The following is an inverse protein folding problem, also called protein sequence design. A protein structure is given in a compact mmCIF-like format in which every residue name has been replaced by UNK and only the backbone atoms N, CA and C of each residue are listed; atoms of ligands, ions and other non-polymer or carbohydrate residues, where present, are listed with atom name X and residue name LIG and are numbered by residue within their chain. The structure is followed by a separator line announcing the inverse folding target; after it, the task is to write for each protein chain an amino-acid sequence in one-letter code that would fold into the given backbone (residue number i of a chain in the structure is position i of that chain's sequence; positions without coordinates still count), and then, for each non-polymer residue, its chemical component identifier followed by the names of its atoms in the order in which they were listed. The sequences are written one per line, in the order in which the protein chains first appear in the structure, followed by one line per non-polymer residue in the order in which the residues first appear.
data_IF_990548079064
#
_entry.id   IF_990548079064
#
_cell.length_a   1.000
_cell.length_b   1.000
_cell.length_c   1.000
_cell.angle_alpha   90.00
_cell.angle_beta   90.00
_cell.angle_gamma   90.00
#
_symmetry.space_group_name_H-M   'P 1'
#
loop_
_entity.id
_entity.type
_entity.pdbx_description
1 polymer ?
#
# COMPACT_ATOMS: atom_id res chain seq x y z
N UNK A 1 16.48 1.86 -8.12
CA UNK A 1 15.67 1.82 -6.84
C UNK A 1 15.08 3.51 -6.91
N UNK A 2 14.10 3.92 -5.93
CA UNK A 2 14.17 5.48 -5.78
C UNK A 2 15.49 5.83 -4.76
N UNK A 3 16.04 6.25 -5.05
CA UNK A 3 17.36 6.97 -4.21
C UNK A 3 17.88 7.98 -4.75
N UNK A 4 17.21 8.44 -6.45
CA UNK A 4 17.60 10.09 -6.37
C UNK A 4 15.89 11.00 -6.35
N UNK A 5 16.16 12.09 -6.51
CA UNK A 5 14.74 12.62 -6.92
C UNK A 5 14.69 12.52 -8.42
N UNK A 6 13.28 13.04 -8.35
CA UNK A 6 12.71 12.83 -10.03
C UNK A 6 13.47 13.94 -10.66
N UNK A 7 13.62 13.78 -11.83
CA UNK A 7 14.50 14.81 -12.40
C UNK A 7 12.98 16.06 -13.01
N UNK A 8 11.92 15.45 -13.53
CA UNK A 8 10.85 16.14 -13.44
C UNK A 8 9.34 15.96 -13.09
N UNK A 9 8.68 16.89 -12.80
CA UNK A 9 7.59 16.70 -12.04
C UNK A 9 6.42 17.42 -13.16
N UNK A 10 5.25 15.93 -12.91
CA UNK A 10 4.12 16.20 -14.12
C UNK A 10 3.20 16.62 -13.37
N UNK A 11 2.24 18.13 -13.73
CA UNK A 11 1.11 18.49 -13.76
C UNK A 11 0.41 17.40 -12.77
N UNK A 12 -0.56 18.15 -11.74
CA UNK A 12 -1.64 17.09 -11.46
C UNK A 12 -2.48 16.72 -12.25
N UNK A 13 -3.13 17.29 -13.33
CA UNK A 13 -4.05 17.11 -14.01
C UNK A 13 -3.85 16.14 -15.08
N UNK A 14 -2.35 15.83 -15.68
CA UNK A 14 -1.51 15.14 -16.22
C UNK A 14 -1.44 13.79 -15.75
N UNK A 15 -0.76 13.68 -14.20
CA UNK A 15 -1.03 12.52 -13.26
C UNK A 15 -2.35 11.88 -13.31
N UNK A 16 -3.60 12.79 -13.21
CA UNK A 16 -4.68 12.33 -13.27
C UNK A 16 -5.47 11.53 -14.41
N UNK A 17 -5.05 12.14 -15.81
CA UNK A 17 -5.61 11.96 -16.71
C UNK A 17 -4.63 9.98 -17.33
N UNK A 18 -3.30 10.13 -16.96
CA UNK A 18 -2.60 9.19 -17.44
C UNK A 18 -2.41 7.95 -16.29
N UNK A 19 -3.03 8.20 -15.17
CA UNK A 19 -3.00 7.27 -13.76
C UNK A 19 -1.95 6.91 -13.54
N UNK A 20 -1.08 7.58 -14.07
CA UNK A 20 0.72 7.24 -13.75
C UNK A 20 1.81 7.94 -13.17
N UNK A 21 2.34 7.74 -13.04
CA UNK A 21 3.39 8.60 -12.04
C UNK A 21 4.58 8.35 -10.89
N UNK A 22 4.81 8.88 -10.21
CA UNK A 22 5.77 8.95 -8.79
C UNK A 22 5.19 8.96 -7.60
N UNK A 23 5.72 8.73 -6.21
CA UNK A 23 5.06 9.02 -5.50
C UNK A 23 5.24 10.57 -5.20
N UNK A 24 6.06 11.44 -5.81
CA UNK A 24 6.32 12.86 -5.59
C UNK A 24 5.23 13.48 -6.64
N UNK A 25 4.53 12.71 -7.86
CA UNK A 25 3.31 13.00 -8.34
C UNK A 25 2.51 13.09 -8.21
N UNK A 26 2.18 11.57 -7.19
CA UNK A 26 1.19 11.45 -6.82
C UNK A 26 0.99 12.29 -5.20
N UNK A 27 1.74 12.85 -4.77
CA UNK A 27 1.96 13.71 -3.52
C UNK A 27 1.32 14.82 -3.61
N UNK A 28 1.96 15.54 -4.97
CA UNK A 28 1.41 16.82 -5.30
C UNK A 28 0.16 16.60 -5.68
N UNK A 29 -0.38 15.66 -6.54
CA UNK A 29 -1.60 15.67 -7.08
C UNK A 29 -2.62 15.45 -5.41
N UNK A 30 -2.47 14.71 -4.43
CA UNK A 30 -3.13 14.42 -3.24
C UNK A 30 -2.95 15.96 -2.50
N UNK A 31 -1.78 16.64 -2.36
CA UNK A 31 -1.71 18.24 -1.89
C UNK A 31 -2.41 18.83 -2.72
N UNK A 32 -2.78 18.66 -3.80
CA UNK A 32 -3.77 19.71 -4.67
C UNK A 32 -5.01 19.59 -4.47
N UNK A 33 -5.61 18.23 -3.91
CA UNK A 33 -7.04 18.08 -3.48
C UNK A 33 -6.99 18.32 -2.37
N UNK A 34 -6.21 18.36 -1.52
CA UNK A 34 -6.58 18.71 -0.17
C UNK A 34 -6.51 20.20 0.40
N UNK A 35 -5.83 20.90 0.15
CA UNK A 35 -5.94 22.68 -0.43
C UNK A 35 -6.99 23.16 -0.95
N UNK A 36 -7.50 22.15 -1.78
CA UNK A 36 -9.09 22.68 -2.78
C UNK A 36 -10.17 22.61 -1.90
N UNK A 37 -9.99 21.43 -0.60
CA UNK A 37 -11.15 20.77 0.09
C UNK A 37 -10.56 22.07 1.77
N UNK A 38 -9.64 22.90 1.79
CA UNK A 38 -9.18 24.03 2.37
C UNK A 38 -8.02 23.14 3.86
N UNK A 39 -7.71 22.18 3.47
CA UNK A 39 -6.80 21.40 4.54
C UNK A 39 -5.45 22.53 4.67
N UNK A 40 -4.54 22.78 5.30
CA UNK A 40 -3.50 22.83 5.19
C UNK A 40 -2.30 22.03 4.92
N UNK A 41 -1.95 21.77 3.34
CA UNK A 41 -1.01 20.58 3.34
C UNK A 41 -0.16 21.13 2.69
N UNK A 42 0.90 20.16 2.53
CA UNK A 42 2.42 20.00 2.27
C UNK A 42 2.77 18.81 1.73
N UNK A 43 3.36 18.97 0.62
CA UNK A 43 4.27 17.78 0.05
C UNK A 43 5.55 18.04 0.75
N UNK A 44 5.63 16.86 1.25
CA UNK A 44 7.31 16.31 2.05
C UNK A 44 8.57 15.50 0.94
N UNK A 45 9.35 16.06 0.58
CA UNK A 45 10.46 15.29 0.23
C UNK A 45 11.38 14.75 1.59
N UNK A 46 11.40 13.64 1.80
CA UNK A 46 12.63 12.85 2.47
C UNK A 46 12.94 11.41 2.35
N UNK A 47 12.93 10.96 3.60
CA UNK A 47 13.85 9.48 3.57
C UNK A 47 12.67 8.50 4.22
N UNK A 48 11.94 7.68 3.63
CA UNK A 48 11.39 6.42 4.30
C UNK A 48 11.95 5.22 4.07
N UNK A 49 11.22 4.11 4.89
CA UNK A 49 11.63 2.83 4.66
C UNK A 49 11.29 2.06 3.68
N UNK A 50 11.84 1.08 3.40
CA UNK A 50 12.17 0.29 1.74
C UNK A 50 10.78 0.06 1.54
N UNK A 51 9.82 -0.56 2.86
CA UNK A 51 8.61 -1.43 2.57
C UNK A 51 8.15 0.20 1.61
N UNK A 52 7.81 1.39 2.23
CA UNK A 52 7.19 2.42 1.94
C UNK A 52 7.63 2.53 0.71
N UNK A 53 8.91 2.65 0.48
CA UNK A 53 9.37 3.37 -1.17
C UNK A 53 8.72 2.27 -2.24
N UNK A 54 9.10 1.39 -1.96
CA UNK A 54 8.14 -0.06 -3.08
C UNK A 54 7.35 -0.41 -2.88
N UNK A 55 6.31 0.30 -2.10
CA UNK A 55 4.67 -0.50 -1.91
C UNK A 55 4.79 -1.45 -1.56
N UNK A 56 6.11 -2.58 -0.60
CA UNK A 56 5.92 -3.79 -0.47
C UNK A 56 4.80 -4.09 0.90
N UNK A 57 3.75 -4.71 0.20
CA UNK A 57 2.62 -5.15 1.21
C UNK A 57 2.77 -6.51 1.33
N UNK A 58 3.42 -7.10 1.01
CA UNK A 58 3.57 -8.41 1.06
C UNK A 58 3.49 -8.76 2.86
N UNK A 59 3.94 -7.98 3.54
CA UNK A 59 3.69 -8.22 5.00
C UNK A 59 2.07 -8.62 5.68
N UNK A 60 1.82 -7.06 4.90
CA UNK A 60 0.24 -6.81 5.18
C UNK A 60 -0.99 -7.78 4.85
N UNK A 61 -1.82 -8.10 5.71
CA UNK A 61 -3.11 -9.03 5.94
C UNK A 61 -3.84 -8.60 4.48
N UNK A 62 -4.09 -9.59 4.06
CA UNK A 62 -4.95 -9.59 2.99
C UNK A 62 -6.06 -9.11 2.54
N UNK A 63 -7.11 -8.17 2.07
CA UNK A 63 -8.18 -7.58 3.15
C UNK A 63 -9.29 -8.45 2.82
N UNK A 64 -8.94 -9.39 1.20
CA UNK A 64 -9.77 -10.36 0.62
C UNK A 64 -9.53 -12.46 1.87
N UNK A 65 -8.98 -11.88 2.31
CA UNK A 65 -8.84 -13.12 3.51
C UNK A 65 -9.59 -12.63 4.78
N UNK A 66 -9.55 -11.32 5.22
CA UNK A 66 -10.55 -10.84 6.26
C UNK A 66 -11.62 -11.07 5.94
N UNK A 67 -12.64 -11.23 5.02
CA UNK A 67 -13.79 -11.84 4.88
C UNK A 67 -14.09 -12.92 5.60
N UNK A 68 -14.17 -13.16 6.83
CA UNK A 68 -15.21 -13.82 7.77
C UNK A 68 -16.57 -14.02 6.87
N UNK A 69 -16.38 -15.45 6.47
CA UNK A 69 -17.39 -15.84 5.46
C UNK A 69 -18.52 -16.02 6.10
N UNK A 70 -19.75 -14.38 5.44
CA UNK A 70 -21.42 -14.84 5.98
C UNK A 70 -21.56 -15.62 5.19
N UNK A 71 -21.56 -17.21 6.01
CA UNK A 71 -23.02 -17.90 5.09
C UNK A 71 -24.08 -17.22 5.50
N UNK A 72 -24.70 -16.66 4.47
CA UNK A 72 -25.84 -16.33 4.46
C UNK A 72 -26.61 -16.83 4.30
N UNK A 73 -27.13 -18.23 5.14
CA UNK A 73 -28.38 -18.98 4.88
C UNK A 73 -29.99 -18.65 4.87
N UNK A 74 -29.88 -17.54 4.55
CA UNK A 74 -31.21 -17.11 3.67
C UNK A 74 -32.01 -17.04 2.27
N UNK A 75 -31.16 -18.12 1.59
CA UNK A 75 -31.50 -18.75 0.65
C UNK A 75 -32.24 -19.98 1.36
N UNK A 76 -34.03 -20.43 1.35
CA UNK A 76 -34.36 -20.89 2.04
C UNK A 76 -34.25 -22.08 0.69
N UNK A 77 -33.57 -23.42 1.25
CA UNK A 77 -33.67 -24.42 0.72
C UNK A 77 -34.66 -24.85 0.04
N UNK A 78 -34.97 -25.61 -1.09
CA UNK A 78 -35.96 -25.81 -1.67
C UNK A 78 -36.52 -27.02 -0.95
N UNK A 79 -37.13 -27.95 0.06
CA UNK A 79 -37.51 -29.10 0.87
C UNK A 79 -37.30 -30.23 -0.17
N UNK A 80 -35.74 -30.72 -0.37
CA UNK A 80 -35.75 -32.00 -0.77
C UNK A 80 -36.46 -33.03 0.23
N UNK A 81 -37.05 -33.85 -0.40
CA UNK A 81 -37.15 -35.41 1.14
C UNK A 81 -36.77 -35.89 1.48
N UNK A 82 -35.55 -35.60 1.72
CA UNK A 82 -34.50 -36.03 2.69
C UNK A 82 -33.87 -35.50 3.80
N UNK A 83 -34.72 -35.77 5.08
CA UNK A 83 -34.81 -35.24 6.15
C UNK A 83 -33.20 -34.53 6.43
N UNK A 84 -32.18 -35.38 5.96
CA UNK A 84 -30.62 -35.05 6.69
C UNK A 84 -29.80 -34.36 5.98
N UNK A 85 -30.18 -33.44 5.21
CA UNK A 85 -29.19 -32.73 4.37
C UNK A 85 -29.25 -31.13 4.85
N UNK A 86 -30.05 -31.20 5.73
CA UNK A 86 -30.47 -29.37 6.25
C UNK A 86 -29.42 -29.04 7.47
N UNK A 87 -28.24 -29.59 7.73
CA UNK A 87 -27.25 -29.14 8.00
C UNK A 87 -25.80 -29.28 7.75
N UNK A 88 -24.99 -28.57 7.82
CA UNK A 88 -23.74 -28.53 7.37
C UNK A 88 -23.09 -29.75 7.31
N UNK A 89 -22.86 -30.77 8.55
CA UNK A 89 -22.49 -31.81 8.97
C UNK A 89 -23.16 -33.01 8.18
N UNK A 90 -24.06 -33.08 8.00
CA UNK A 90 -25.16 -33.69 7.11
C UNK A 90 -25.24 -33.66 5.52
N UNK A 91 -24.67 -32.72 5.26
CA UNK A 91 -23.91 -32.26 3.83
C UNK A 91 -22.88 -32.83 3.73
N UNK A 92 -21.70 -33.04 4.45
CA UNK A 92 -20.54 -33.48 4.57
C UNK A 92 -20.26 -34.78 4.25
N UNK A 93 -21.18 -35.71 5.41
CA UNK A 93 -20.92 -37.19 4.94
C UNK A 93 -21.62 -37.76 3.60
N UNK A 94 -22.94 -36.88 3.11
CA UNK A 94 -23.15 -37.24 2.12
C UNK A 94 -22.29 -37.17 0.96
N UNK A 95 -21.14 -36.06 1.05
CA UNK A 95 -20.15 -35.97 -0.22
C UNK A 95 -19.02 -37.33 0.17
N UNK A 96 -18.83 -37.65 1.71
CA UNK A 96 -17.96 -38.61 1.77
C UNK A 96 -18.40 -39.55 1.50
N UNK A 97 -19.94 -40.57 1.70
CA UNK A 97 -20.21 -41.64 1.15
C UNK A 97 -20.65 -41.64 -0.51
N UNK A 98 -20.37 -40.66 -1.11
CA UNK A 98 -20.55 -40.52 -2.85
C UNK A 98 -19.11 -41.89 -2.87
N UNK A 99 -19.16 -43.14 -3.59
CA UNK A 99 -18.16 -43.83 -4.17
C UNK A 99 -17.61 -43.30 -5.23
N UNK A 100 -16.32 -42.49 -5.52
CA UNK A 100 -15.79 -41.73 -5.90
C UNK A 100 -15.94 -42.52 -7.71
N UNK A 101 -16.67 -42.80 -8.15
CA UNK A 101 -16.76 -43.92 -9.62
C UNK A 101 -15.62 -43.74 -10.18
N UNK A 102 -15.24 -44.92 -9.92
CA UNK A 102 -13.87 -45.13 -11.10
C UNK A 102 -14.09 -44.96 -12.80
N UNK A 103 -13.13 -44.11 -13.38
CA UNK A 103 -13.54 -43.47 -14.28
C UNK A 103 -13.41 -44.89 -15.54
N UNK A 104 -14.66 -45.71 -15.77
CA UNK A 104 -14.73 -46.53 -16.99
C UNK A 104 -13.72 -45.56 -18.02
N UNK A 105 -12.92 -46.45 -18.25
CA UNK A 105 -12.42 -46.75 -20.12
C UNK A 105 -13.34 -46.89 -20.74
N UNK A 106 -13.66 -46.06 -21.93
CA UNK A 106 -14.61 -46.38 -22.99
C UNK A 106 -13.86 -47.06 -23.77
N UNK A 107 -14.52 -48.26 -24.43
CA UNK A 107 -13.41 -49.62 -25.40
C UNK A 107 -13.47 -48.52 -26.56
N UNK A 108 -12.20 -48.31 -26.86
CA UNK A 108 -11.42 -47.86 -28.10
C UNK A 108 -11.76 -49.07 -29.54
N UNK A 109 -12.62 -49.40 -30.28
CA UNK A 109 -12.46 -50.08 -31.29
C UNK A 109 -11.95 -51.07 -31.92
N UNK A 110 -10.39 -50.96 -31.35
CA UNK A 110 -9.77 -51.48 -32.20
C UNK A 110 -8.53 -52.04 -31.36
N UNK A 111 -8.41 -53.81 -31.56
CA UNK A 111 -7.69 -54.49 -30.20
C UNK A 111 -6.06 -54.29 -29.96
N UNK A 112 -6.07 -53.74 -28.70
CA UNK A 112 -4.68 -53.54 -27.86
C UNK A 112 -4.06 -54.88 -27.82
N UNK A 113 -2.69 -55.33 -28.57
CA UNK A 113 -1.41 -56.24 -28.30
C UNK A 113 -1.03 -55.52 -27.08
N UNK A 114 -1.12 -56.75 -26.04
CA UNK A 114 -0.51 -56.49 -24.47
C UNK A 114 1.08 -55.51 -25.13
N UNK A 115 1.00 -54.62 -24.05
CA UNK A 115 2.50 -53.59 -24.25
C UNK A 115 3.20 -54.78 -23.17
N UNK A 116 4.18 -54.94 -24.15
CA UNK A 116 5.07 -55.82 -23.92
C UNK A 116 6.28 -54.61 -22.67
N UNK A 117 6.79 -55.55 -22.12
CA UNK A 117 7.73 -55.02 -20.78
C UNK A 117 8.56 -53.87 -20.95
N UNK A 118 8.57 -52.59 -20.21
CA UNK A 118 8.38 -51.59 -19.81
C UNK A 118 9.88 -51.42 -20.28
N UNK A 119 10.41 -50.48 -21.32
CA UNK A 119 12.15 -50.58 -21.28
C UNK A 119 12.52 -49.70 -20.50
N UNK A 120 14.09 -50.22 -20.09
CA UNK A 120 15.00 -49.75 -19.08
C UNK A 120 15.27 -47.82 -19.52
N UNK A 121 14.62 -47.62 -20.44
CA UNK A 121 15.00 -46.22 -20.69
C UNK A 121 13.76 -44.87 -19.74
N UNK A 122 12.64 -45.49 -19.79
CA UNK A 122 11.60 -44.91 -19.50
C UNK A 122 11.81 -45.35 -17.31
N UNK A 123 12.68 -45.82 -16.90
CA UNK A 123 13.03 -46.42 -15.17
C UNK A 123 14.27 -45.08 -15.04
N UNK A 124 14.91 -44.93 -16.60
CA UNK A 124 16.10 -44.16 -16.37
C UNK A 124 15.54 -42.43 -16.27
N UNK A 125 14.86 -41.97 -16.93
CA UNK A 125 13.95 -41.04 -17.44
C UNK A 125 13.71 -40.57 -16.31
N UNK A 126 12.68 -41.72 -15.21
CA UNK A 126 11.93 -41.30 -13.84
C UNK A 126 13.29 -41.15 -13.25
N UNK A 127 13.62 -42.09 -12.96
CA UNK A 127 14.80 -41.51 -11.91
C UNK A 127 15.87 -40.12 -12.18
N UNK A 128 16.41 -39.80 -13.47
CA UNK A 128 16.95 -38.87 -13.83
C UNK A 128 16.05 -37.19 -12.95
N UNK A 129 14.69 -37.19 -13.59
CA UNK A 129 14.03 -36.43 -12.99
C UNK A 129 13.31 -36.61 -11.14
N UNK A 130 13.64 -37.24 -10.93
CA UNK A 130 13.77 -38.03 -9.26
C UNK A 130 14.86 -37.38 -8.51
N UNK A 131 15.99 -37.40 -9.36
CA UNK A 131 17.63 -36.69 -8.89
C UNK A 131 17.63 -35.15 -9.46
N UNK A 132 17.13 -34.80 -10.74
CA UNK A 132 17.09 -33.46 -10.55
C UNK A 132 16.18 -32.81 -9.61
N UNK A 133 14.61 -33.16 -9.62
CA UNK A 133 13.64 -33.09 -8.29
C UNK A 133 14.52 -33.49 -6.62
N UNK A 134 15.33 -34.15 -6.47
CA UNK A 134 16.07 -34.39 -5.08
C UNK A 134 17.32 -33.30 -5.01
N UNK A 135 17.78 -32.92 -6.18
CA UNK A 135 19.27 -31.99 -6.27
C UNK A 135 18.73 -30.65 -5.60
N UNK A 136 17.05 -30.70 -6.28
CA UNK A 136 16.64 -28.98 -6.17
C UNK A 136 15.84 -29.23 -4.59
N UNK A 137 16.19 -30.09 -4.17
CA UNK A 137 15.88 -30.50 -2.22
C UNK A 137 16.99 -30.68 -1.45
N UNK A 138 18.42 -30.09 -2.07
CA UNK A 138 19.43 -30.06 -1.10
C UNK A 138 19.36 -28.49 -0.65
N UNK A 139 19.06 -29.07 0.74
CA UNK A 139 19.03 -27.97 1.80
C UNK A 139 19.46 -26.66 1.12
N UNK A 140 18.69 -25.39 1.21
CA UNK A 140 19.14 -24.24 1.25
C UNK A 140 19.55 -23.62 2.74
N UNK A 141 20.72 -24.22 3.21
CA UNK A 141 21.20 -23.85 4.41
C UNK A 141 20.69 -23.04 5.20
N UNK A 142 20.73 -22.66 6.40
CA UNK A 142 19.53 -21.44 6.97
C UNK A 142 20.58 -20.12 6.57
N UNK A 143 20.00 -19.67 5.36
CA UNK A 143 19.82 -18.24 5.57
C UNK A 143 19.46 -18.15 6.61
N UNK A 144 19.77 -18.49 7.78
CA UNK A 144 19.50 -17.31 8.81
C UNK A 144 19.50 -16.35 8.07
N UNK A 145 18.32 -15.67 7.39
CA UNK A 145 17.86 -14.20 7.10
C UNK A 145 19.17 -13.21 8.30
N UNK A 146 20.46 -13.04 7.90
CA UNK A 146 21.48 -12.43 8.56
C UNK A 146 20.14 -10.81 8.71
N UNK A 147 19.95 -10.80 9.79
CA UNK A 147 19.34 -9.18 10.06
C UNK A 147 19.72 -8.26 9.53
N UNK A 148 19.39 -7.59 8.12
CA UNK A 148 19.52 -6.72 7.02
C UNK A 148 21.11 -6.29 7.89
N UNK A 149 22.44 -6.85 7.79
CA UNK A 149 23.71 -6.24 8.26
C UNK A 149 23.73 -4.78 8.73
N UNK A 150 23.52 -4.60 10.10
CA UNK A 150 23.25 -2.91 10.81
C UNK A 150 24.19 -1.80 10.07
N UNK A 151 24.62 -1.90 9.12
CA UNK A 151 25.60 -1.25 8.87
C UNK A 151 25.78 -0.96 7.34
N UNK A 152 25.38 -1.95 6.32
CA UNK A 152 25.55 -2.13 4.45
C UNK A 152 24.94 -1.00 4.35
N UNK A 153 23.91 -0.30 4.23
CA UNK A 153 22.96 0.29 3.47
C UNK A 153 21.56 0.85 4.00
N UNK A 154 21.81 1.29 5.35
CA UNK A 154 20.58 2.18 6.02
C UNK A 154 21.05 4.13 5.18
N UNK A 155 19.97 4.22 4.48
CA UNK A 155 20.08 5.69 3.55
C UNK A 155 20.24 5.59 2.25
N UNK A 156 19.76 5.89 1.39
CA UNK A 156 18.70 6.73 1.00
C UNK A 156 17.61 6.65 0.11
N UNK A 157 16.34 6.33 0.98
CA UNK A 157 15.68 5.79 0.04
C UNK A 157 14.41 6.81 -0.15
N UNK A 158 14.56 7.96 -1.38
CA UNK A 158 13.92 9.00 -1.18
C UNK A 158 12.54 8.79 -1.58
N UNK A 159 11.73 9.48 -1.14
CA UNK A 159 10.16 9.06 -1.02
C UNK A 159 9.19 10.59 -0.82
N UNK A 160 7.77 10.51 -1.08
CA UNK A 160 7.30 11.74 -1.09
C UNK A 160 6.03 11.07 -0.44
N UNK A 161 5.61 12.02 0.39
CA UNK A 161 4.54 12.11 1.09
C UNK A 161 4.04 13.42 1.52
N UNK A 162 2.48 13.13 2.29
CA UNK A 162 1.65 14.61 2.39
C UNK A 162 1.86 15.02 3.47
N UNK A 163 2.36 15.97 4.33
CA UNK A 163 1.85 16.25 5.58
C UNK A 163 0.48 17.03 5.88
N UNK A 164 -0.13 16.99 6.76
CA UNK A 164 -0.96 17.78 7.03
C UNK A 164 -1.42 18.51 8.65
N UNK A 165 -1.11 20.24 8.72
CA UNK A 165 -0.63 20.72 9.36
C UNK A 165 -2.39 20.41 9.84
N UNK A 166 -2.27 20.60 11.55
CA UNK A 166 -3.11 20.72 13.07
C UNK A 166 -3.46 22.66 12.86
N UNK A 167 -4.88 22.46 13.43
CA UNK A 167 -4.90 24.06 13.14
C UNK A 167 -6.12 24.68 12.38
N UNK A 168 -6.43 24.16 11.37
CA UNK A 168 -7.16 24.27 9.92
C UNK A 168 -8.40 22.42 10.07
N UNK A 169 -9.34 23.26 9.37
CA UNK A 169 -10.51 22.09 8.98
C UNK A 169 -10.69 20.86 9.65
N UNK A 170 -10.62 21.05 11.60
CA UNK A 170 -10.58 19.95 12.54
C UNK A 170 -10.08 19.17 12.37
N UNK A 171 -8.56 19.48 12.16
CA UNK A 171 -7.40 18.85 12.45
C UNK A 171 -6.78 19.01 13.63
N UNK A 172 -6.81 18.08 14.50
CA UNK A 172 -6.27 18.58 16.24
C UNK A 172 -4.84 18.09 16.13
N UNK A 173 -4.35 17.54 15.59
CA UNK A 173 -2.74 16.76 15.56
C UNK A 173 -2.32 16.50 13.78
N UNK A 174 -0.85 17.07 13.72
CA UNK A 174 0.01 17.05 12.61
C UNK A 174 0.28 15.47 11.86
N UNK A 175 -0.27 15.16 10.91
CA UNK A 175 -0.30 13.77 10.56
C UNK A 175 0.56 13.43 8.83
N UNK A 176 0.89 12.69 8.63
CA UNK A 176 1.33 12.39 7.20
C UNK A 176 0.28 11.69 6.35
N UNK A 177 0.19 11.40 4.94
CA UNK A 177 -0.38 10.34 4.18
C UNK A 177 0.39 10.02 3.21
N UNK A 178 0.28 8.41 3.18
CA UNK A 178 1.33 7.75 1.68
C UNK A 178 0.41 8.01 0.92
N UNK A 179 0.79 8.80 0.25
CA UNK A 179 -0.34 8.80 -1.97
C UNK A 179 -0.29 7.61 -2.14
N UNK A 180 0.11 7.02 -2.21
CA UNK A 180 -0.07 5.28 -2.66
C UNK A 180 -0.74 4.40 -2.59
N UNK A 181 -0.85 4.82 -1.04
CA UNK A 181 -1.65 3.63 0.13
C UNK A 181 -2.96 4.26 0.47
N UNK A 182 -2.69 5.89 0.54
CA UNK A 182 -3.95 6.57 1.16
C UNK A 182 -4.03 6.18 2.64
N UNK A 183 -3.05 5.85 3.38
CA UNK A 183 -3.01 5.60 4.63
C UNK A 183 -2.44 6.77 5.72
N UNK A 184 -2.94 7.13 6.84
CA UNK A 184 -2.37 8.35 7.26
C UNK A 184 -1.95 7.57 8.41
N UNK A 185 -0.68 8.08 8.66
CA UNK A 185 0.20 8.39 9.77
C UNK A 185 0.70 8.92 10.80
N UNK A 186 0.93 8.99 12.01
CA UNK A 186 1.54 9.46 13.19
C UNK A 186 2.79 10.73 12.69
N UNK A 187 3.22 11.35 12.54
CA UNK A 187 4.45 12.42 12.48
C UNK A 187 5.89 11.71 12.85
N UNK A 188 5.94 10.81 13.99
CA UNK A 188 6.78 10.39 14.70
C UNK A 188 6.70 8.63 14.23
N UNK A 189 5.83 8.57 13.24
CA UNK A 189 6.05 6.79 12.64
C UNK A 189 7.31 6.31 12.05
N UNK A 190 7.62 5.31 12.77
CA UNK A 190 9.10 5.10 12.60
C UNK A 190 9.61 4.43 10.74
N UNK A 191 8.23 4.57 9.93
CA UNK A 191 8.60 4.29 8.85
C UNK A 191 9.32 6.14 7.98
N UNK A 192 8.74 6.83 8.75
CA UNK A 192 9.55 8.21 7.91
C UNK A 192 10.32 8.35 9.08
N UNK A 193 12.01 8.31 7.79
CA UNK A 193 13.13 8.61 8.60
C UNK A 193 13.68 9.97 8.40
N UNK A 194 13.43 10.94 7.76
CA UNK A 194 13.89 11.91 7.72
C UNK A 194 12.83 13.06 6.98
N UNK A 195 13.07 14.28 6.97
CA UNK A 195 13.00 15.56 6.56
C UNK A 195 13.53 16.16 5.49
N UNK A 196 14.04 16.45 4.22
CA UNK A 196 14.84 17.30 3.74
C UNK A 196 13.88 18.33 3.34
N UNK A 197 13.02 18.82 3.18
CA UNK A 197 11.70 19.68 2.65
C UNK A 197 10.43 19.53 2.68
N UNK A 198 9.56 20.62 2.53
CA UNK A 198 8.62 20.87 2.46
C UNK A 198 7.79 21.78 1.80
N UNK A 199 6.94 21.67 0.85
CA UNK A 199 6.33 22.66 -0.17
C UNK A 199 4.89 22.82 -0.32
N UNK A 200 4.05 23.82 -0.30
CA UNK A 200 2.84 23.95 -1.02
C UNK A 200 3.21 24.65 -2.79
N UNK A 201 1.55 25.13 -2.70
CA UNK A 201 1.14 25.95 -3.92
C UNK A 201 2.05 27.21 -3.55
N UNK A 202 2.38 28.02 -2.68
CA UNK A 202 2.67 29.27 -2.16
C UNK A 202 4.10 29.47 -1.87
N UNK A 203 4.75 28.14 -0.58
CA UNK A 203 6.11 27.91 -0.03
C UNK A 203 6.79 26.78 -0.48
N UNK A 204 8.05 27.09 -0.51
CA UNK A 204 8.70 25.72 -0.44
C UNK A 204 10.11 26.51 0.86
N UNK A 205 10.09 24.95 1.87
CA UNK A 205 10.80 25.21 2.70
C UNK A 205 11.95 24.21 3.02
N UNK A 206 12.66 24.35 3.61
CA UNK A 206 14.05 23.31 3.59
C UNK A 206 13.99 22.90 5.37
N UNK A 207 14.20 22.05 5.39
CA UNK A 207 14.66 21.76 6.90
C UNK A 207 16.19 21.66 7.21
N UNK A 208 15.90 22.57 8.21
CA UNK A 208 17.15 22.65 9.21
C UNK A 208 17.78 21.57 10.27
N UNK A 209 16.60 21.81 10.78
CA UNK A 209 17.03 20.53 12.01
C UNK A 209 17.24 19.51 11.57
N UNK A 210 18.36 18.76 12.69
CA UNK A 210 18.75 17.16 13.01
C UNK A 210 17.47 15.99 13.26
N UNK A 211 17.47 15.67 12.15
CA UNK A 211 16.93 14.25 11.95
C UNK A 211 17.69 12.76 12.24
N UNK A 212 18.51 12.73 13.31
CA UNK A 212 18.99 11.42 12.96
C UNK A 212 18.22 9.93 13.54
N UNK A 213 17.37 10.48 14.39
CA UNK A 213 16.60 9.58 14.92
C UNK A 213 14.90 9.74 14.84
N UNK A 214 15.01 9.87 13.22
CA UNK A 214 13.65 10.04 12.43
C UNK A 214 12.79 11.31 12.26
N UNK A 215 12.11 11.16 12.59
CA UNK A 215 10.70 12.48 12.24
C UNK A 215 10.42 12.44 13.79
N UNK A 216 10.87 11.88 15.02
CA UNK A 216 10.08 11.94 16.19
C UNK A 216 10.31 13.08 16.93
N UNK A 217 11.46 14.35 16.75
CA UNK A 217 12.26 15.12 17.40
C UNK A 217 11.91 16.55 16.44
N UNK A 218 11.12 15.97 15.20
CA UNK A 218 10.95 17.47 14.18
C UNK A 218 10.04 18.28 14.49
N UNK A 219 10.18 19.43 14.57
CA UNK A 219 9.05 20.34 14.93
C UNK A 219 8.30 20.87 13.62
N UNK A 220 7.05 21.30 13.26
CA UNK A 220 6.48 21.36 12.15
C UNK A 220 6.10 22.81 12.07
N UNK A 221 6.76 23.63 12.95
CA UNK A 221 7.07 25.25 13.17
C UNK A 221 7.32 25.84 11.81
N UNK A 222 6.57 25.97 10.62
CA UNK A 222 6.83 26.25 9.67
C UNK A 222 7.79 27.71 9.22
N UNK A 223 7.01 28.17 10.00
CA UNK A 223 7.15 30.13 10.48
C UNK A 223 8.84 30.64 11.34
N UNK A 224 8.91 29.14 11.94
CA UNK A 224 10.38 29.04 13.15
C UNK A 224 11.35 29.03 11.80
N UNK A 225 12.23 30.04 11.12
CA UNK A 225 13.17 30.31 10.48
C UNK A 225 14.41 29.68 10.91
N UNK A 226 14.75 29.11 12.16
CA UNK A 226 16.38 28.13 12.77
C UNK A 226 15.55 27.00 12.71
N UNK A 227 14.09 26.48 12.12
CA UNK A 227 13.89 25.39 11.83
C UNK A 227 13.67 25.41 10.31
N UNK A 228 12.72 26.21 9.84
CA UNK A 228 12.23 25.76 8.35
C UNK A 228 13.05 27.25 7.83
N UNK A 229 13.88 27.27 6.54
CA UNK A 229 14.30 28.12 5.80
C UNK A 229 13.27 28.28 4.54
N UNK A 230 12.69 29.41 4.14
CA UNK A 230 12.05 29.37 2.91
C UNK A 230 12.99 29.77 1.90
N UNK A 231 12.83 28.60 0.68
CA UNK A 231 13.61 29.14 -0.11
C UNK A 231 12.67 30.14 -1.09
N UNK A 232 11.52 30.59 -1.25
CA UNK A 232 10.48 31.22 -2.45
C UNK A 232 11.04 32.82 -1.39
N UNK A 233 11.50 33.95 -2.11
CA UNK A 233 11.58 35.44 -1.56
C UNK A 233 9.99 35.39 -2.25
N UNK A 234 9.25 36.37 -1.27
CA UNK A 234 7.54 36.95 -1.39
C UNK A 234 6.88 35.95 -0.99
N UNK A 235 6.87 35.23 -0.23
CA UNK A 235 6.07 34.08 -0.10
C UNK A 235 5.42 34.98 1.40
N UNK A 236 4.84 35.96 1.62
CA UNK A 236 4.58 36.60 2.94
C UNK A 236 3.98 35.77 4.34
N UNK A 237 4.40 35.69 5.29
CA UNK A 237 4.15 34.72 6.38
C UNK A 237 2.29 34.06 6.22
N UNK A 238 1.84 32.82 6.25
CA UNK A 238 1.01 32.00 5.97
C UNK A 238 -0.09 32.30 7.30
N UNK A 239 0.27 32.99 7.71
CA UNK A 239 -0.50 33.49 9.06
C UNK A 239 -1.70 34.48 8.49
N UNK A 240 -1.19 35.47 7.29
CA UNK A 240 -2.03 36.76 6.86
C UNK A 240 -3.33 36.13 5.78
N UNK A 241 -3.03 35.18 5.06
CA UNK A 241 -4.06 34.62 4.13
C UNK A 241 -4.85 33.92 5.24
N UNK A 242 -4.36 32.98 6.25
CA UNK A 242 -5.36 32.54 7.11
C UNK A 242 -6.16 33.20 7.91
N UNK A 243 -6.02 34.17 8.09
CA UNK A 243 -6.95 35.62 8.93
C UNK A 243 -7.74 36.32 8.08
N UNK A 244 -7.61 36.27 6.36
CA UNK A 244 -8.42 36.44 5.65
C UNK A 244 -9.74 35.59 5.12
N UNK A 245 -9.28 33.83 5.01
CA UNK A 245 -9.86 33.15 5.16
C UNK A 245 -10.96 33.21 6.26
N UNK A 246 -10.35 32.90 7.15
CA UNK A 246 -11.43 32.91 8.19
C UNK A 246 -12.40 33.86 8.42
N UNK A 247 -11.83 35.45 8.07
CA UNK A 247 -12.78 36.31 7.84
C UNK A 247 -13.60 36.32 6.80
N UNK A 248 -13.26 36.13 5.59
CA UNK A 248 -14.28 35.71 4.70
C UNK A 248 -15.12 34.82 4.70
N UNK A 249 -14.89 33.95 5.85
CA UNK A 249 -16.04 32.31 6.17
C UNK A 249 -17.07 33.11 6.83
N UNK A 250 -16.00 34.22 8.01
CA UNK A 250 -17.65 34.65 9.09
C UNK A 250 -18.34 35.97 8.38
N UNK A 251 -17.72 36.49 7.37
CA UNK A 251 -18.16 37.86 6.61
C UNK A 251 -19.39 36.81 5.20
N UNK A 252 -19.26 35.22 5.42
CA UNK A 252 -20.49 34.87 4.16
C UNK A 252 -21.83 35.67 4.24
N UNK A 253 -22.62 36.28 3.38
CA UNK A 253 -23.97 36.39 3.89
C UNK A 253 -24.72 35.07 3.47
N UNK A 254 -25.30 34.61 4.58
CA UNK A 254 -26.52 33.78 4.98
C UNK A 254 -27.13 33.74 3.43
N UNK A 255 -26.80 33.42 2.38
CA UNK A 255 -28.00 33.38 1.15
C UNK A 255 -29.11 32.67 1.61
N UNK A 256 -30.48 33.22 2.63
CA UNK A 256 -31.40 32.87 2.44
C UNK A 256 -32.41 33.05 0.64
N UNK A 257 -32.41 32.08 0.60
CA UNK A 257 -33.17 31.83 -0.78
C UNK A 257 -34.01 32.21 -0.32
N UNK A 258 -34.81 33.36 -0.66
CA UNK A 258 -36.40 33.31 -0.54
C UNK A 258 -36.90 32.41 -1.98
N UNK A 259 -37.75 31.19 -1.91
CA UNK A 259 -38.96 30.70 -2.09
C UNK A 259 -40.11 31.41 -2.57
#
# INVERSE_FOLDING_TARGET
PPTELPSELFSPTSVLRRQTGTCFDFATLLCSLLLGISYDAYCVSGYADRQVCLLDRSQERCPLLDTQKFVSTTIRPTPTGRCGLQTWQGCAALVADLPVSEQKQTENKYGLRRPRNRSRHILKQQEEKSHEAAAQKREPGEEVERPPSVHSLHGNWVHCWVLVLSGRSNVQENFFIDPLTGNSFPTDHQRFLGIESVWNHRSYYVNRQVCSSGCKEVKFDLEDLNLWEPVLFGSTSNKQPILEVQKRKQNRPVCVCVC
#
